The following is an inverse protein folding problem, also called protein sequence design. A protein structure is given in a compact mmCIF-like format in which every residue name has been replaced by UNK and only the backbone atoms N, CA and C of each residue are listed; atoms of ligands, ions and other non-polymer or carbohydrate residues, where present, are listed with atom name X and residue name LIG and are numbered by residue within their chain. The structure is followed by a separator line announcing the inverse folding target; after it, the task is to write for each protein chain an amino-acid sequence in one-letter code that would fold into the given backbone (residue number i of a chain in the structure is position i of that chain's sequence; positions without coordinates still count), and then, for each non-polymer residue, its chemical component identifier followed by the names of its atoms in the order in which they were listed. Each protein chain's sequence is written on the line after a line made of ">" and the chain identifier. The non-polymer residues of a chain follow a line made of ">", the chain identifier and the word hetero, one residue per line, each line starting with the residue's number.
data_IF_335711563990
#
_entry.id   IF_335711563990
#
_cell.length_a   1.000
_cell.length_b   1.000
_cell.length_c   1.000
_cell.angle_alpha   90.00
_cell.angle_beta   90.00
_cell.angle_gamma   90.00
#
_symmetry.space_group_name_H-M   'P 1'
#
loop_
_entity.id
_entity.type
_entity.pdbx_description
1 polymer ?
#
# COMPACT_ATOMS: atom_id res chain seq x y z
N UNK A 1 -28.22 13.11 7.03
CA UNK A 1 -28.19 11.63 6.12
C UNK A 1 -29.14 10.82 7.20
N UNK A 2 -30.20 10.37 6.45
CA UNK A 2 -31.02 9.91 7.31
C UNK A 2 -31.61 8.39 6.71
N UNK A 3 -30.93 7.73 5.22
CA UNK A 3 -30.83 6.85 4.93
C UNK A 3 -29.52 6.54 3.89
N UNK A 4 -29.25 5.51 3.61
CA UNK A 4 -28.67 5.47 2.15
C UNK A 4 -28.97 3.97 1.47
N UNK A 5 -28.79 3.81 -0.04
CA UNK A 5 -29.27 2.47 -0.43
C UNK A 5 -28.00 2.33 -1.35
N UNK A 6 -27.50 0.90 -1.41
CA UNK A 6 -26.39 0.61 -2.60
C UNK A 6 -26.71 -0.75 -2.55
N UNK A 7 -26.50 -1.08 -4.04
CA UNK A 7 -26.69 -1.82 -4.89
C UNK A 7 -28.08 -2.70 -4.04
N UNK A 8 -29.15 -2.38 -4.40
CA UNK A 8 -30.42 -2.55 -3.59
C UNK A 8 -30.59 -2.82 -1.89
N UNK A 9 -29.56 -2.95 -1.16
CA UNK A 9 -29.49 -3.13 0.34
C UNK A 9 -29.74 -1.28 1.00
N UNK A 10 -30.58 -1.32 2.13
CA UNK A 10 -30.68 -0.10 2.50
C UNK A 10 -30.27 -0.05 3.60
N UNK A 11 -29.58 0.88 3.68
CA UNK A 11 -28.12 1.43 4.92
C UNK A 11 -28.81 2.32 5.54
N UNK A 12 -29.29 1.79 7.10
CA UNK A 12 -29.35 2.72 8.20
C UNK A 12 -28.77 3.63 8.50
N UNK A 13 -29.00 4.81 8.85
CA UNK A 13 -27.71 5.68 9.92
C UNK A 13 -27.28 5.67 10.27
N UNK A 14 -25.96 6.06 10.69
CA UNK A 14 -24.52 5.45 11.57
C UNK A 14 -24.24 3.83 11.50
N UNK A 15 -24.30 3.58 9.78
CA UNK A 15 -23.71 2.48 9.92
C UNK A 15 -22.47 2.76 9.61
N UNK A 16 -21.44 1.95 10.58
CA UNK A 16 -20.06 2.05 10.65
C UNK A 16 -19.69 1.29 8.76
N UNK A 17 -19.09 2.07 8.45
CA UNK A 17 -17.89 1.36 6.90
C UNK A 17 -16.47 1.29 7.27
N UNK A 18 -16.12 -0.06 6.60
CA UNK A 18 -14.52 -0.22 6.57
C UNK A 18 -14.97 -0.43 4.90
N UNK A 19 -13.62 0.34 4.35
CA UNK A 19 -13.15 0.22 3.06
C UNK A 19 -12.48 -0.76 2.75
N UNK A 20 -12.21 -2.22 2.42
CA UNK A 20 -11.49 -3.06 2.06
C UNK A 20 -10.31 -2.57 1.48
N UNK A 21 -9.90 -1.35 1.53
CA UNK A 21 -8.81 -1.23 0.28
C UNK A 21 -7.13 -2.24 0.24
N UNK A 22 -7.15 -3.03 1.38
CA UNK A 22 -6.30 -3.97 1.19
C UNK A 22 -6.82 -5.10 -0.30
N UNK A 23 -8.44 -5.54 -0.18
CA UNK A 23 -8.58 -6.04 -1.14
C UNK A 23 -8.87 -5.58 -2.47
N UNK A 24 -9.18 -4.76 -2.47
CA UNK A 24 -9.11 -4.17 -3.51
C UNK A 24 -8.18 -3.58 -4.87
N UNK A 25 -6.92 -3.44 -3.99
CA UNK A 25 -5.66 -3.37 -4.27
C UNK A 25 -5.20 -4.74 -4.80
N UNK A 26 -5.23 -5.68 -4.63
CA UNK A 26 -5.50 -7.29 -4.87
C UNK A 26 -6.21 -7.94 -5.54
N UNK A 27 -7.36 -7.22 -6.28
CA UNK A 27 -7.96 -7.57 -7.27
C UNK A 27 -7.77 -8.38 -8.68
N UNK A 28 -8.49 -9.46 -8.68
CA UNK A 28 -7.68 -9.92 -9.91
C UNK A 28 -8.51 -9.33 -11.04
N UNK A 29 -9.82 -8.55 -11.16
CA UNK A 29 -10.71 -8.07 -11.61
C UNK A 29 -10.13 -6.76 -12.39
N UNK A 30 -9.47 -6.09 -10.95
CA UNK A 30 -9.07 -4.97 -11.51
C UNK A 30 -6.93 -4.74 -11.78
N UNK A 31 -6.33 -5.43 -11.25
CA UNK A 31 -4.95 -6.41 -11.10
C UNK A 31 -4.58 -7.12 -11.89
N UNK A 32 -3.74 -7.38 -13.41
CA UNK A 32 -3.11 -8.56 -13.27
C UNK A 32 -1.90 -8.95 -12.40
N UNK A 33 -2.00 -10.54 -11.82
CA UNK A 33 -1.13 -10.76 -10.78
C UNK A 33 -1.18 -10.10 -9.77
N UNK A 34 -2.44 -9.82 -9.11
CA UNK A 34 -2.48 -8.65 -8.04
C UNK A 34 -1.07 -9.25 -6.67
N UNK A 35 -1.10 -10.08 -6.64
CA UNK A 35 -0.26 -10.84 -5.41
C UNK A 35 1.65 -10.59 -5.65
N UNK A 36 1.66 -9.85 -6.94
CA UNK A 36 2.83 -9.92 -7.56
C UNK A 36 3.54 -8.42 -7.40
N UNK A 37 4.57 -8.42 -6.34
CA UNK A 37 5.42 -7.08 -6.72
C UNK A 37 5.92 -6.41 -7.97
N UNK A 38 5.17 -5.96 -8.62
CA UNK A 38 5.29 -5.59 -10.06
C UNK A 38 5.36 -4.29 -10.40
N UNK A 39 6.34 -3.57 -10.06
CA UNK A 39 6.39 -1.62 -9.92
C UNK A 39 6.57 -1.31 -11.78
N UNK A 40 6.47 -2.03 -12.43
CA UNK A 40 6.54 -1.94 -14.26
C UNK A 40 5.02 -1.70 -14.16
N UNK A 41 3.88 -2.02 -14.02
CA UNK A 41 2.53 -2.19 -14.03
C UNK A 41 2.03 -0.54 -14.44
N UNK A 42 2.85 0.18 -13.56
CA UNK A 42 2.48 1.27 -13.13
C UNK A 42 3.26 2.46 -14.34
N UNK A 43 4.03 2.10 -14.84
CA UNK A 43 4.96 2.59 -16.18
C UNK A 43 4.04 2.81 -17.29
N UNK A 44 3.75 4.20 -17.36
CA UNK A 44 2.62 4.97 -18.38
C UNK A 44 0.95 4.18 -17.84
N UNK A 45 1.20 3.91 -16.79
CA UNK A 45 -0.58 3.73 -16.36
C UNK A 45 -1.23 5.17 -15.56
N UNK A 46 -2.22 5.47 -16.65
CA UNK A 46 -2.91 6.47 -15.80
C UNK A 46 -3.74 6.40 -14.35
N UNK A 47 -3.43 5.39 -13.90
CA UNK A 47 -4.09 4.79 -12.74
C UNK A 47 -3.18 5.63 -11.66
N UNK A 48 -3.62 6.47 -10.47
CA UNK A 48 -2.81 7.08 -9.49
C UNK A 48 -3.73 6.63 -7.84
N UNK A 49 -2.95 7.09 -6.84
CA UNK A 49 -3.22 7.09 -5.79
C UNK A 49 -4.24 8.06 -5.27
N UNK A 50 -4.41 9.26 -5.89
CA UNK A 50 -5.00 10.82 -4.97
C UNK A 50 -6.42 10.43 -5.30
N UNK A 51 -7.11 9.01 -5.00
CA UNK A 51 -8.42 9.13 -5.05
C UNK A 51 -9.32 8.98 -5.75
N UNK A 52 -9.10 9.48 -7.07
CA UNK A 52 -9.93 9.18 -8.04
C UNK A 52 -10.12 7.83 -9.21
N UNK A 53 -8.85 7.24 -8.91
CA UNK A 53 -9.07 5.53 -9.55
C UNK A 53 -9.09 4.21 -8.17
N UNK A 54 -10.58 4.43 -8.54
CA UNK A 54 -11.21 3.03 -7.27
C UNK A 54 -10.02 1.91 -6.57
N UNK A 55 -9.02 1.71 -7.92
CA UNK A 55 -8.42 0.29 -8.07
C UNK A 55 -7.23 0.86 -6.93
N UNK A 56 -7.27 2.40 -6.59
CA UNK A 56 -5.78 2.61 -6.20
C UNK A 56 -5.82 3.21 -5.00
N UNK A 57 -6.25 3.39 -3.50
CA UNK A 57 -7.00 4.51 -2.69
C UNK A 57 -6.69 3.69 -1.32
N UNK A 58 -4.70 3.81 -1.09
CA UNK A 58 -4.01 3.28 0.13
C UNK A 58 -4.24 4.96 0.51
N UNK A 59 -4.82 6.25 0.34
CA UNK A 59 -5.34 7.43 1.09
C UNK A 59 -6.37 7.39 1.45
N UNK A 60 -7.29 6.75 0.80
CA UNK A 60 -9.13 7.18 1.16
C UNK A 60 -8.91 8.23 -0.38
N UNK A 61 -10.43 8.34 -0.23
CA UNK A 61 -10.85 8.90 -1.39
C UNK A 61 -11.94 9.91 -1.14
N UNK A 62 -12.77 10.56 -1.78
CA UNK A 62 -13.78 11.65 -1.46
C UNK A 62 -13.67 12.69 -0.52
N UNK A 63 -14.32 13.22 0.64
CA UNK A 63 -14.55 14.19 1.40
C UNK A 63 -13.45 13.93 2.54
N UNK A 64 -13.19 12.58 2.62
CA UNK A 64 -12.27 12.36 3.47
C UNK A 64 -11.17 11.71 3.65
N UNK A 65 -10.43 11.96 2.36
CA UNK A 65 -9.15 11.35 2.31
C UNK A 65 -8.22 11.99 2.37
N UNK A 66 -7.02 11.04 2.86
CA UNK A 66 -5.68 11.70 3.80
C UNK A 66 -5.86 13.31 3.53
N UNK A 67 -5.38 13.89 4.25
CA UNK A 67 -5.25 15.54 3.75
C UNK A 67 -3.66 15.31 3.53
N UNK A 68 -2.98 14.40 3.81
CA UNK A 68 -1.50 14.61 3.70
C UNK A 68 -0.91 13.82 2.86
N UNK A 69 -1.45 13.06 1.68
CA UNK A 69 -1.43 12.42 0.27
C UNK A 69 0.09 12.61 -0.23
N UNK A 70 0.08 14.10 -0.54
CA UNK A 70 1.64 15.04 -1.05
C UNK A 70 2.55 14.32 0.20
N UNK A 71 2.37 14.84 0.96
CA UNK A 71 3.39 14.75 2.35
C UNK A 71 3.67 13.79 2.58
N UNK A 72 2.72 12.86 2.88
CA UNK A 72 3.06 10.93 2.63
C UNK A 72 4.10 10.70 1.75
N UNK A 73 3.73 10.89 0.33
CA UNK A 73 4.37 10.52 -1.03
C UNK A 73 5.80 10.69 -1.35
N UNK A 74 5.93 12.11 -0.78
CA UNK A 74 7.34 13.17 -0.94
C UNK A 74 8.10 12.58 0.26
N UNK A 75 7.48 12.04 1.34
CA UNK A 75 8.24 11.73 2.65
C UNK A 75 9.00 9.89 2.16
N UNK A 76 8.20 9.19 2.02
CA UNK A 76 8.58 7.80 1.26
C UNK A 76 9.65 7.79 0.10
N UNK A 77 9.01 8.85 -1.18
CA UNK A 77 10.06 8.62 -2.30
C UNK A 77 11.58 8.91 -1.33
N UNK A 78 11.68 10.55 -0.67
CA UNK A 78 13.01 11.04 -0.01
C UNK A 78 13.16 9.87 0.75
N UNK A 79 13.00 9.40 1.74
CA UNK A 79 13.76 8.25 2.68
C UNK A 79 13.85 7.07 1.84
N UNK A 80 13.29 6.27 0.53
CA UNK A 80 13.67 5.58 -0.08
C UNK A 80 15.04 6.14 -0.81
N UNK A 81 14.65 6.70 -1.72
CA UNK A 81 15.87 7.31 -2.45
C UNK A 81 16.91 7.44 -1.64
N UNK A 82 17.16 8.11 -0.52
CA UNK A 82 18.27 8.69 0.33
C UNK A 82 19.02 6.75 0.45
N UNK A 83 17.81 6.32 1.51
CA UNK A 83 18.29 4.49 1.67
C UNK A 83 18.99 3.79 0.34
N UNK A 84 18.60 3.75 -0.83
CA UNK A 84 18.68 3.37 -2.05
C UNK A 84 19.97 4.08 -2.70
N UNK A 85 20.38 5.42 -2.83
CA UNK A 85 20.94 6.06 -3.21
C UNK A 85 22.97 5.92 -2.27
N UNK A 86 22.51 5.54 -1.24
CA UNK A 86 23.58 5.76 -0.16
C UNK A 86 24.26 4.48 0.00
N UNK A 87 23.54 3.56 -0.20
CA UNK A 87 23.72 2.05 0.14
C UNK A 87 23.44 0.85 -0.63
N UNK A 88 24.40 0.30 -1.26
CA UNK A 88 24.01 -1.53 -1.11
C UNK A 88 23.28 -2.46 -0.88
N UNK A 89 22.24 -3.47 -0.60
CA UNK A 89 21.46 -3.84 1.04
C UNK A 89 21.70 -5.17 0.26
N UNK A 90 21.95 -5.83 1.36
CA UNK A 90 22.38 -7.09 1.84
C UNK A 90 21.45 -7.91 2.42
N UNK A 91 21.03 -9.67 2.59
CA UNK A 91 20.66 -10.04 3.28
C UNK A 91 21.94 -10.48 4.13
N UNK A 92 21.73 -10.95 5.95
CA UNK A 92 22.48 -11.16 6.53
C UNK A 92 22.90 -12.60 5.93
N UNK A 93 24.07 -12.75 6.55
CA UNK A 93 24.91 -13.91 5.80
C UNK A 93 24.59 -15.37 6.75
N UNK A 94 23.94 -15.93 5.22
CA UNK A 94 23.07 -17.49 5.52
C UNK A 94 22.03 -17.47 5.49
N UNK A 95 21.39 -15.86 5.13
CA UNK A 95 19.92 -15.43 5.35
C UNK A 95 19.50 -15.64 3.61
N UNK A 96 18.51 -16.22 3.05
CA UNK A 96 17.96 -16.67 2.06
C UNK A 96 16.49 -15.42 1.43
N UNK A 97 16.36 -14.76 0.01
CA UNK A 97 15.25 -14.48 0.37
C UNK A 97 13.84 -15.53 0.79
N UNK A 98 13.93 -16.54 0.04
CA UNK A 98 13.01 -17.29 0.69
C UNK A 98 12.70 -17.99 2.53
N UNK A 99 13.47 -17.52 2.86
CA UNK A 99 13.63 -17.27 4.58
C UNK A 99 12.84 -16.57 5.23
N UNK A 100 12.52 -14.98 4.18
CA UNK A 100 11.40 -14.03 4.98
C UNK A 100 10.10 -14.31 5.11
N UNK A 101 10.24 -14.69 6.59
CA UNK A 101 8.76 -14.05 6.74
C UNK A 101 7.97 -12.74 6.34
N UNK A 102 6.99 -12.78 5.54
CA UNK A 102 6.51 -12.08 4.67
C UNK A 102 4.74 -11.84 5.27
N UNK A 103 4.72 -12.56 6.31
CA UNK A 103 3.66 -12.69 7.41
C UNK A 103 3.11 -11.17 8.03
N UNK A 104 1.71 -10.30 8.22
CA UNK A 104 1.52 -8.97 8.41
C UNK A 104 0.73 -9.03 9.58
N UNK A 105 1.02 -8.22 10.89
CA UNK A 105 0.04 -8.20 11.67
C UNK A 105 -1.18 -7.02 11.34
N UNK A 106 -2.30 -8.42 11.82
CA UNK A 106 -3.93 -7.21 11.13
C UNK A 106 -3.97 -6.27 12.29
N UNK A 107 -4.37 -5.21 11.31
CA UNK A 107 -4.75 -3.71 12.65
C UNK A 107 -5.00 -2.69 11.57
N UNK A 108 -5.06 -1.50 11.96
CA UNK A 108 -5.24 -0.04 11.56
C UNK A 108 -4.46 0.13 10.14
N UNK A 109 -3.12 -0.30 11.08
CA UNK A 109 -2.00 0.37 9.72
C UNK A 109 -1.38 -1.58 9.79
N UNK A 110 -1.15 -1.76 8.56
CA UNK A 110 -0.51 -3.41 8.78
C UNK A 110 0.94 -3.25 8.29
N UNK A 111 2.11 -4.34 8.92
CA UNK A 111 3.20 -4.14 8.89
C UNK A 111 3.80 -5.31 9.53
N UNK A 112 5.00 -5.82 8.99
CA UNK A 112 5.65 -7.42 8.83
C UNK A 112 5.36 -7.72 10.57
N UNK A 113 5.19 -8.84 10.45
CA UNK A 113 5.40 -9.57 12.09
C UNK A 113 6.68 -9.69 12.46
N UNK A 114 7.89 -9.88 11.76
CA UNK A 114 9.15 -9.97 12.00
C UNK A 114 10.00 -8.55 10.87
N UNK A 115 10.59 -8.58 11.73
CA UNK A 115 11.46 -6.91 11.33
C UNK A 115 12.44 -7.55 10.34
N UNK A 116 12.52 -6.27 9.23
CA UNK A 116 13.66 -6.68 7.73
C UNK A 116 14.89 -5.95 8.63
N UNK A 117 15.83 -7.45 8.42
CA UNK A 117 16.99 -7.19 8.89
C UNK A 117 17.94 -7.07 7.39
N UNK A 118 18.63 -6.03 7.60
CA UNK A 118 19.45 -5.91 6.19
C UNK A 118 21.06 -5.71 6.72
N UNK A 119 22.00 -5.19 5.96
CA UNK A 119 23.00 -4.99 6.17
C UNK A 119 23.03 -4.13 4.93
N UNK A 120 23.50 -2.71 5.50
CA UNK A 120 23.86 -1.66 4.57
C UNK A 120 25.54 -1.46 3.86
N UNK A 121 25.70 -1.59 3.07
CA UNK A 121 27.04 -1.05 2.33
C UNK A 121 27.01 -0.23 1.83
N UNK A 122 28.16 0.91 2.07
CA UNK A 122 28.38 2.14 1.90
C UNK A 122 28.43 2.00 0.14
N UNK A 123 27.83 2.36 -0.70
CA UNK A 123 27.83 2.34 -2.25
C UNK A 123 29.09 3.07 -2.84
N UNK A 124 29.58 4.62 -2.12
CA UNK A 124 30.85 5.04 -1.78
C UNK A 124 31.98 5.41 -0.47
#
# INVERSE_FOLDING_TARGET
>A
MDRATNEGYRIPAKTRFFINAWSIGRDPEAWENPEEFKPERFLDCPIDYKGQDYELIPFGTGRRICPAVTFGAATVELALTQLLHSFDWELPSGVKPEDLDMTEVFGITMHRVEELILVAKPRF
#
